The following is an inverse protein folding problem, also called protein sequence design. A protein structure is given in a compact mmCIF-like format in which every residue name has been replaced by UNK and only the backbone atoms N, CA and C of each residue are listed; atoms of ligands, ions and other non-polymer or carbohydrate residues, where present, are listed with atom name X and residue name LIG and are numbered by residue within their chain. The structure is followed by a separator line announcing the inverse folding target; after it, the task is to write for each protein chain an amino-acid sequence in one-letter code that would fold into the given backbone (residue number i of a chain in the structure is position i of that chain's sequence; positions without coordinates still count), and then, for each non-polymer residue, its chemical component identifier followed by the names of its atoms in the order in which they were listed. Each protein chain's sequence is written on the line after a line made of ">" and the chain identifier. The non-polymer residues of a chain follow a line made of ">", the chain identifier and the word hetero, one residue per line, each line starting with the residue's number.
data_IF_356129393553
#
_entry.id   IF_356129393553
#
_cell.length_a   1.000
_cell.length_b   1.000
_cell.length_c   1.000
_cell.angle_alpha   90.00
_cell.angle_beta   90.00
_cell.angle_gamma   90.00
#
_symmetry.space_group_name_H-M   'P 1'
#
loop_
_entity.id
_entity.type
_entity.pdbx_description
1 polymer ?
#
# COMPACT_ATOMS: atom_id res chain seq x y z
N UNK A 1 49.95 -31.71 45.63
CA UNK A 1 50.32 -31.31 44.87
C UNK A 1 48.98 -31.11 43.52
N UNK A 2 48.57 -31.82 43.83
CA UNK A 2 47.19 -32.31 42.28
C UNK A 2 46.10 -31.74 42.54
N UNK A 3 45.59 -31.27 43.69
CA UNK A 3 44.26 -31.02 44.01
C UNK A 3 44.34 -29.49 43.68
N UNK A 4 45.55 -29.02 44.35
CA UNK A 4 45.84 -27.76 43.88
C UNK A 4 45.50 -27.28 42.49
N UNK A 5 46.27 -28.07 41.22
CA UNK A 5 46.16 -27.62 40.05
C UNK A 5 45.12 -27.67 39.61
N UNK A 6 43.87 -28.56 39.98
CA UNK A 6 42.56 -29.08 39.84
C UNK A 6 41.81 -27.92 39.84
N UNK A 7 41.89 -27.34 41.23
CA UNK A 7 41.31 -26.38 41.60
C UNK A 7 41.07 -24.49 41.26
N UNK A 8 42.46 -24.51 40.70
CA UNK A 8 42.87 -23.69 40.06
C UNK A 8 42.54 -23.28 38.56
N UNK A 9 42.59 -24.71 38.14
CA UNK A 9 41.86 -24.99 36.37
C UNK A 9 40.71 -24.91 36.59
N UNK A 10 40.01 -25.54 37.37
CA UNK A 10 38.00 -25.32 37.58
C UNK A 10 37.93 -23.84 37.99
N UNK A 11 38.40 -23.09 38.91
CA UNK A 11 38.50 -21.04 39.14
C UNK A 11 38.75 -21.00 37.87
N UNK A 12 39.43 -21.07 37.11
CA UNK A 12 40.20 -20.41 35.79
C UNK A 12 39.01 -20.58 34.90
N UNK A 13 38.27 -22.09 34.30
CA UNK A 13 37.37 -21.57 33.79
C UNK A 13 36.18 -21.70 34.15
N UNK A 14 36.10 -21.43 35.34
CA UNK A 14 34.58 -20.40 35.77
C UNK A 14 34.81 -19.08 35.49
N UNK A 15 35.80 -18.59 35.76
CA UNK A 15 36.14 -17.38 35.52
C UNK A 15 35.82 -16.63 34.09
N UNK A 16 36.59 -17.62 33.25
CA UNK A 16 36.69 -17.05 31.88
C UNK A 16 35.26 -17.24 31.23
N UNK A 17 34.50 -18.07 31.77
CA UNK A 17 32.56 -18.22 31.65
C UNK A 17 31.96 -17.19 31.72
N UNK A 18 32.34 -16.83 33.21
CA UNK A 18 31.79 -15.79 33.96
C UNK A 18 32.11 -14.20 32.72
N UNK A 19 33.30 -14.24 32.46
CA UNK A 19 34.04 -13.13 31.76
C UNK A 19 32.96 -12.88 29.75
N UNK A 20 32.85 -14.79 29.33
CA UNK A 20 32.36 -14.50 28.23
C UNK A 20 30.54 -14.40 28.80
N UNK A 21 29.93 -14.33 29.21
CA UNK A 21 28.52 -14.03 29.56
C UNK A 21 28.49 -12.60 29.45
N UNK A 22 29.25 -11.72 30.37
CA UNK A 22 29.50 -10.44 30.67
C UNK A 22 29.56 -9.50 29.45
N UNK A 23 30.89 -9.86 28.56
CA UNK A 23 30.97 -9.92 27.23
C UNK A 23 29.26 -10.16 25.90
N UNK A 24 29.26 -11.38 26.65
CA UNK A 24 28.11 -11.19 25.76
C UNK A 24 26.89 -10.38 25.91
N UNK A 25 26.55 -10.10 27.33
CA UNK A 25 25.53 -9.36 27.35
C UNK A 25 25.80 -8.02 26.68
N UNK A 26 27.50 -7.48 27.47
CA UNK A 26 27.80 -6.02 26.91
C UNK A 26 27.70 -5.74 25.70
N UNK A 27 27.59 -6.85 24.54
CA UNK A 27 27.87 -6.61 23.02
C UNK A 27 26.41 -6.43 22.75
N UNK A 28 25.34 -7.14 23.51
CA UNK A 28 24.30 -7.12 23.05
C UNK A 28 24.07 -5.50 23.30
N UNK A 29 23.97 -5.24 24.44
CA UNK A 29 23.89 -3.14 25.23
C UNK A 29 24.13 -2.87 24.17
N UNK A 30 25.56 -2.64 23.52
CA UNK A 30 26.18 -1.95 22.93
C UNK A 30 25.65 -2.28 21.11
N UNK A 31 24.74 -3.34 20.78
CA UNK A 31 24.25 -4.06 19.56
C UNK A 31 22.51 -2.88 19.84
N UNK A 32 22.39 -2.50 20.77
CA UNK A 32 20.97 -1.68 20.99
C UNK A 32 21.02 -0.35 21.02
N UNK A 33 21.97 0.30 21.62
CA UNK A 33 22.68 1.81 21.21
C UNK A 33 23.30 1.82 19.78
N UNK A 34 23.57 0.41 18.74
CA UNK A 34 24.06 0.64 17.55
C UNK A 34 23.14 0.31 16.37
N UNK A 35 23.07 1.56 15.60
CA UNK A 35 21.10 1.37 14.98
C UNK A 35 21.90 0.47 13.38
N UNK A 36 23.11 0.21 13.41
CA UNK A 36 23.28 -0.21 12.03
C UNK A 36 23.54 -1.99 11.78
N UNK A 37 22.98 -2.45 12.95
CA UNK A 37 22.96 -4.22 12.71
C UNK A 37 21.09 -3.91 12.30
N UNK A 38 20.98 -5.10 11.44
CA UNK A 38 19.82 -5.77 11.37
C UNK A 38 19.38 -7.11 12.06
N UNK A 39 18.26 -7.07 12.37
CA UNK A 39 18.04 -8.46 12.95
C UNK A 39 17.99 -9.36 12.71
N UNK A 40 18.53 -9.62 11.32
CA UNK A 40 18.89 -11.08 11.03
C UNK A 40 20.45 -10.65 11.06
N UNK A 41 21.38 -10.32 10.91
CA UNK A 41 22.86 -9.82 11.37
C UNK A 41 22.73 -10.17 13.05
N UNK A 42 22.23 -9.69 14.32
CA UNK A 42 22.02 -9.25 15.37
C UNK A 42 22.28 -10.58 15.44
N UNK A 43 21.19 -11.86 15.15
CA UNK A 43 20.76 -13.15 15.88
C UNK A 43 21.77 -14.13 15.31
N UNK A 44 22.05 -13.97 14.33
CA UNK A 44 23.29 -14.30 13.51
C UNK A 44 25.04 -14.61 14.22
N UNK A 45 25.46 -13.20 14.59
CA UNK A 45 26.05 -12.36 15.61
C UNK A 45 26.15 -13.43 16.89
N UNK A 46 24.67 -13.06 17.51
CA UNK A 46 24.29 -14.01 18.79
C UNK A 46 24.63 -15.26 18.66
N UNK A 47 24.06 -16.39 17.63
CA UNK A 47 24.29 -17.45 17.76
C UNK A 47 25.32 -18.25 17.50
N UNK A 48 26.49 -17.42 17.00
CA UNK A 48 28.23 -17.65 17.36
C UNK A 48 28.65 -17.22 18.68
N UNK A 49 28.48 -16.16 19.32
CA UNK A 49 28.72 -15.73 20.71
C UNK A 49 28.23 -17.03 21.54
N UNK A 50 27.27 -17.29 21.51
CA UNK A 50 26.52 -18.00 22.18
C UNK A 50 26.76 -19.65 21.94
N UNK A 51 27.44 -19.95 21.08
CA UNK A 51 28.12 -21.00 20.40
C UNK A 51 29.86 -21.47 21.35
N UNK A 52 30.44 -19.79 21.73
CA UNK A 52 31.70 -19.66 22.02
C UNK A 52 31.15 -20.03 23.71
N UNK A 53 30.36 -20.22 24.83
CA UNK A 53 29.86 -20.63 25.86
C UNK A 53 29.79 -21.72 26.15
N UNK A 54 28.83 -22.83 25.40
CA UNK A 54 28.94 -24.42 25.04
C UNK A 54 29.00 -24.66 23.81
N UNK A 55 30.23 -25.18 23.09
CA UNK A 55 30.24 -26.06 22.26
C UNK A 55 28.93 -26.66 21.58
N UNK A 56 28.16 -26.20 20.43
CA UNK A 56 26.97 -26.61 20.17
C UNK A 56 25.93 -25.90 20.25
N UNK A 57 25.98 -25.02 21.13
CA UNK A 57 24.87 -23.92 21.17
C UNK A 57 24.65 -23.28 20.18
N UNK A 58 23.97 -23.37 19.47
CA UNK A 58 23.16 -22.65 18.02
C UNK A 58 21.93 -22.51 18.26
N UNK A 59 21.20 -20.72 17.82
CA UNK A 59 19.99 -20.76 17.04
C UNK A 59 20.10 -20.81 16.08
N UNK A 60 18.66 -22.02 15.75
CA UNK A 60 18.86 -23.01 14.97
C UNK A 60 17.56 -22.75 14.38
N UNK A 61 16.42 -22.17 15.25
CA UNK A 61 15.13 -21.81 14.67
C UNK A 61 14.49 -20.67 15.57
N UNK A 62 13.77 -19.96 14.57
CA UNK A 62 12.26 -18.97 14.95
C UNK A 62 10.96 -20.10 14.82
N UNK A 63 10.25 -20.15 16.28
CA UNK A 63 8.93 -20.27 15.52
C UNK A 63 8.04 -19.10 16.16
N UNK A 64 6.83 -18.69 15.07
CA UNK A 64 6.03 -17.50 15.66
C UNK A 64 4.91 -18.26 15.91
N UNK A 65 4.56 -18.38 17.28
CA UNK A 65 2.86 -18.94 17.67
C UNK A 65 2.02 -17.68 17.66
N UNK A 66 0.99 -18.12 16.88
CA UNK A 66 0.48 -16.93 15.94
C UNK A 66 -1.49 -17.81 16.52
N UNK A 67 -1.76 -18.73 17.79
CA UNK A 67 -2.72 -19.44 17.29
C UNK A 67 -3.18 -20.39 16.71
N UNK A 68 -2.41 -20.84 15.04
CA UNK A 68 -2.62 -21.66 14.45
C UNK A 68 -1.19 -21.87 14.15
N UNK A 69 -0.70 -23.37 14.43
CA UNK A 69 0.86 -23.37 13.91
C UNK A 69 1.13 -22.98 12.58
N UNK A 70 1.43 -22.38 12.30
CA UNK A 70 2.62 -22.57 10.86
C UNK A 70 3.73 -23.31 10.67
N UNK A 71 3.26 -24.71 9.86
CA UNK A 71 4.91 -24.95 9.43
C UNK A 71 5.94 -23.93 8.68
N UNK A 72 7.14 -23.87 9.13
CA UNK A 72 8.15 -23.56 8.49
C UNK A 72 8.75 -23.83 7.00
N UNK A 73 8.92 -22.91 6.12
CA UNK A 73 9.77 -23.06 5.12
C UNK A 73 11.01 -23.12 6.10
N UNK A 74 11.88 -24.41 5.40
CA UNK A 74 13.18 -24.75 5.49
C UNK A 74 13.75 -24.34 4.13
N UNK A 75 15.07 -24.53 3.48
CA UNK A 75 16.04 -23.66 2.65
C UNK A 75 15.72 -24.87 1.74
N UNK A 76 15.07 -26.24 2.21
CA UNK A 76 15.10 -26.96 1.30
C UNK A 76 13.72 -28.15 1.27
N UNK A 77 12.21 -27.16 1.69
CA UNK A 77 11.13 -27.24 1.96
C UNK A 77 10.56 -28.78 2.72
N UNK A 78 11.30 -29.45 3.23
CA UNK A 78 11.49 -30.40 4.66
C UNK A 78 10.96 -30.01 5.59
N UNK A 79 9.87 -29.76 5.83
CA UNK A 79 9.87 -29.53 7.72
C UNK A 79 8.77 -30.71 7.92
N UNK A 80 10.15 -31.27 8.53
CA UNK A 80 10.25 -32.49 9.57
C UNK A 80 10.43 -32.39 10.98
N UNK A 81 10.18 -31.18 11.86
CA UNK A 81 10.21 -30.34 12.38
C UNK A 81 8.52 -30.07 13.25
N UNK A 82 8.37 -31.14 13.44
CA UNK A 82 6.74 -31.00 14.79
C UNK A 82 7.88 -30.41 15.69
N UNK A 83 7.80 -29.38 16.36
CA UNK A 83 7.71 -28.55 18.02
C UNK A 83 6.41 -29.49 18.22
N UNK A 84 6.51 -30.66 19.47
CA UNK A 84 5.48 -31.54 19.56
C UNK A 84 4.32 -30.33 20.09
N UNK A 85 2.80 -30.62 19.81
CA UNK A 85 1.95 -29.93 20.40
C UNK A 85 1.89 -29.48 21.90
N UNK A 86 2.30 -29.98 22.95
CA UNK A 86 2.95 -29.92 24.19
C UNK A 86 3.60 -28.91 24.64
N UNK A 87 5.08 -28.76 23.58
CA UNK A 87 5.92 -27.58 23.57
C UNK A 87 5.31 -26.27 23.22
N UNK A 88 4.51 -26.24 22.46
CA UNK A 88 3.34 -24.78 22.01
C UNK A 88 2.37 -25.02 23.46
N UNK A 89 1.78 -25.54 23.71
CA UNK A 89 0.60 -25.60 24.84
C UNK A 89 1.38 -25.23 26.47
N UNK A 90 2.52 -25.67 26.19
CA UNK A 90 2.99 -25.45 27.52
C UNK A 90 3.41 -24.14 27.47
N UNK A 91 4.07 -23.32 26.55
CA UNK A 91 4.41 -21.60 26.24
C UNK A 91 3.45 -20.73 26.19
N UNK A 92 2.55 -21.24 25.76
CA UNK A 92 1.54 -20.79 25.02
C UNK A 92 0.69 -19.50 25.92
N UNK A 93 0.75 -20.23 27.50
CA UNK A 93 0.44 -19.26 28.46
C UNK A 93 1.44 -18.05 28.90
N UNK A 94 0.14 -17.13 28.90
CA UNK A 94 1.52 -15.63 29.36
C UNK A 94 2.04 -15.72 30.50
N UNK A 95 1.68 -16.34 31.92
CA UNK A 95 1.77 -16.46 32.86
C UNK A 95 3.57 -17.11 33.23
N UNK A 96 3.44 -18.13 31.82
CA UNK A 96 4.48 -18.94 31.81
C UNK A 96 5.86 -18.37 31.99
N UNK A 97 6.96 -18.81 32.96
CA UNK A 97 7.82 -18.21 32.65
C UNK A 97 8.35 -18.13 31.26
N UNK A 98 9.60 -16.82 30.79
CA UNK A 98 9.91 -16.84 29.66
C UNK A 98 11.08 -17.79 29.25
N UNK A 99 11.75 -18.53 30.13
CA UNK A 99 12.51 -19.89 29.52
C UNK A 99 11.64 -20.92 30.14
N UNK A 100 11.48 -22.33 29.27
CA UNK A 100 11.03 -23.42 29.47
C UNK A 100 12.10 -25.08 29.07
N UNK A 101 13.02 -25.29 29.58
CA UNK A 101 13.71 -26.28 28.94
C UNK A 101 13.08 -27.60 28.54
N UNK A 102 12.91 -28.18 27.37
CA UNK A 102 12.48 -28.93 27.58
C UNK A 102 13.34 -30.13 26.57
N UNK A 103 13.59 -31.03 27.50
CA UNK A 103 14.37 -32.00 27.47
C UNK A 103 13.49 -33.10 26.31
N UNK A 104 14.35 -33.28 24.82
CA UNK A 104 13.70 -34.07 24.03
C UNK A 104 14.70 -34.89 24.26
N UNK A 105 13.75 -36.10 24.59
CA UNK A 105 14.49 -37.64 24.66
C UNK A 105 14.54 -38.36 23.55
N UNK A 106 14.09 -38.25 22.38
CA UNK A 106 13.95 -38.85 21.33
C UNK A 106 14.68 -38.05 19.96
N UNK A 107 15.19 -37.36 19.91
CA UNK A 107 16.33 -36.71 19.22
C UNK A 107 18.04 -36.68 19.52
N UNK A 108 17.85 -37.27 21.07
CA UNK A 108 19.03 -37.32 21.67
C UNK A 108 20.41 -35.92 21.91
N UNK A 109 19.51 -34.67 22.13
CA UNK A 109 20.20 -33.30 22.33
C UNK A 109 19.33 -32.24 23.08
N UNK A 110 18.97 -31.80 23.83
CA UNK A 110 18.53 -30.97 24.51
C UNK A 110 18.15 -29.52 23.65
N UNK A 111 16.85 -29.48 23.89
CA UNK A 111 16.07 -28.07 22.66
C UNK A 111 16.09 -26.94 24.14
N UNK A 112 16.65 -26.22 24.52
CA UNK A 112 16.21 -24.57 24.71
C UNK A 112 15.30 -23.73 24.25
N UNK A 113 13.70 -23.45 24.74
CA UNK A 113 13.18 -23.01 24.19
C UNK A 113 12.92 -21.78 24.87
N UNK A 114 12.81 -20.92 24.21
CA UNK A 114 12.84 -19.05 24.49
C UNK A 114 11.89 -18.52 24.26
N UNK A 115 10.97 -17.49 25.15
CA UNK A 115 9.69 -16.68 24.59
C UNK A 115 10.11 -15.56 24.26
N UNK A 116 10.46 -15.13 23.27
CA UNK A 116 10.42 -13.15 23.08
C UNK A 116 9.09 -12.75 22.56
N UNK A 117 8.60 -11.87 23.95
CA UNK A 117 7.64 -11.08 23.87
C UNK A 117 8.06 -9.90 23.58
N UNK A 118 7.83 -9.63 22.46
CA UNK A 118 8.22 -8.06 21.30
C UNK A 118 6.82 -7.87 21.52
N UNK A 119 6.55 -6.43 21.99
CA UNK A 119 5.60 -5.58 21.98
C UNK A 119 4.38 -5.50 21.34
N UNK A 120 3.43 -6.02 21.13
CA UNK A 120 2.48 -5.87 19.96
C UNK A 120 2.91 -6.97 19.14
N UNK A 121 3.84 -8.05 19.01
CA UNK A 121 3.94 -8.78 17.98
C UNK A 121 3.23 -10.17 18.81
N UNK A 122 3.47 -11.38 17.68
CA UNK A 122 3.10 -12.46 18.25
C UNK A 122 4.47 -13.27 18.75
N UNK A 123 4.09 -13.93 19.77
CA UNK A 123 5.11 -14.38 20.14
C UNK A 123 6.07 -15.35 19.44
N UNK A 124 7.37 -14.79 19.47
CA UNK A 124 7.96 -15.74 18.72
C UNK A 124 9.17 -16.77 19.51
N UNK A 125 9.18 -17.86 19.57
CA UNK A 125 9.54 -19.09 20.46
C UNK A 125 11.12 -18.88 19.85
N UNK A 126 12.72 -18.39 20.29
CA UNK A 126 13.85 -18.51 19.53
C UNK A 126 14.21 -20.12 20.29
N UNK A 127 14.57 -21.08 19.26
CA UNK A 127 14.86 -22.58 20.02
C UNK A 127 16.55 -22.97 19.65
N UNK A 128 17.36 -23.11 21.25
CA UNK A 128 18.67 -23.29 20.71
C UNK A 128 18.79 -25.05 20.83
N UNK A 129 19.49 -25.31 19.92
CA UNK A 129 20.06 -26.76 20.14
C UNK A 129 20.82 -26.77 20.72
N UNK A 130 21.18 -27.67 21.74
CA UNK A 130 22.13 -27.83 22.38
C UNK A 130 22.36 -29.45 21.67
N UNK A 131 23.55 -29.55 20.93
CA UNK A 131 24.48 -30.55 20.71
C UNK A 131 25.44 -30.87 21.77
N UNK A 132 24.52 -32.09 22.75
CA UNK A 132 24.87 -32.88 23.59
C UNK A 132 25.83 -33.46 24.11
N UNK A 133 27.46 -32.84 23.90
CA UNK A 133 28.78 -33.44 23.84
C UNK A 133 28.37 -33.38 25.49
N UNK A 134 28.65 -34.75 26.06
CA UNK A 134 29.01 -35.05 27.05
C UNK A 134 30.34 -33.84 27.86
N UNK A 135 29.94 -33.53 28.91
CA UNK A 135 31.50 -32.63 29.21
C UNK A 135 32.11 -32.67 29.67
N UNK A 136 33.98 -33.24 29.85
CA UNK A 136 34.46 -34.31 30.92
C UNK A 136 34.60 -33.00 32.37
N UNK A 137 34.12 -31.90 32.39
CA UNK A 137 34.36 -30.91 33.61
C UNK A 137 32.81 -30.75 34.53
N UNK A 138 33.05 -29.95 35.64
CA UNK A 138 31.59 -29.52 36.40
C UNK A 138 30.50 -28.26 35.72
N UNK A 139 29.83 -29.09 34.98
CA UNK A 139 28.39 -27.86 34.61
C UNK A 139 28.53 -27.17 36.14
N UNK A 140 28.11 -25.66 35.00
CA UNK A 140 27.01 -24.73 35.89
C UNK A 140 26.38 -25.51 36.71
N UNK A 141 25.79 -24.85 37.57
CA UNK A 141 24.10 -25.19 38.18
C UNK A 141 23.23 -24.37 36.90
N UNK A 142 22.41 -25.36 36.26
CA UNK A 142 21.23 -25.31 35.71
C UNK A 142 20.52 -23.97 35.71
N UNK A 143 20.30 -23.68 37.11
CA UNK A 143 19.35 -22.45 37.60
C UNK A 143 20.71 -21.49 37.04
N UNK A 144 22.27 -21.34 37.19
CA UNK A 144 23.06 -19.91 36.94
C UNK A 144 22.50 -19.87 35.15
N UNK A 145 23.01 -21.28 34.39
CA UNK A 145 22.61 -20.65 32.62
C UNK A 145 21.29 -20.47 32.55
N UNK A 146 20.17 -20.98 33.28
CA UNK A 146 19.03 -20.20 33.28
C UNK A 146 18.97 -19.17 33.52
N UNK A 147 19.13 -17.88 34.42
CA UNK A 147 19.23 -16.78 34.73
C UNK A 147 20.00 -16.14 33.79
N UNK A 148 20.79 -16.74 33.26
CA UNK A 148 21.95 -15.91 31.74
C UNK A 148 21.24 -15.95 30.77
N UNK A 149 20.78 -16.83 30.50
CA UNK A 149 19.99 -17.11 29.10
C UNK A 149 18.80 -16.30 29.31
N UNK A 150 17.87 -15.97 30.09
CA UNK A 150 16.91 -15.21 30.61
C UNK A 150 16.89 -13.76 30.33
N UNK A 151 18.39 -13.18 30.70
CA UNK A 151 18.67 -11.69 30.72
C UNK A 151 19.08 -11.51 29.17
N UNK A 152 19.77 -12.47 28.34
CA UNK A 152 19.78 -12.88 27.33
C UNK A 152 18.66 -12.36 26.17
N UNK A 153 17.38 -12.80 27.05
CA UNK A 153 16.09 -12.77 26.10
C UNK A 153 15.73 -11.71 26.02
N UNK A 154 15.61 -11.27 27.34
CA UNK A 154 14.95 -9.31 27.64
C UNK A 154 16.25 -8.37 26.94
N UNK A 155 17.27 -8.73 26.63
CA UNK A 155 17.96 -7.53 26.08
C UNK A 155 17.56 -7.79 24.57
N UNK A 156 18.06 -9.27 24.13
CA UNK A 156 17.08 -9.41 22.55
C UNK A 156 15.49 -8.78 22.75
N UNK A 157 14.68 -8.88 23.49
CA UNK A 157 13.60 -8.07 23.04
C UNK A 157 13.05 -6.98 23.36
N UNK A 158 14.40 -6.42 23.86
CA UNK A 158 14.28 -4.64 23.62
C UNK A 158 15.42 -4.43 22.62
N UNK A 159 15.88 -5.29 22.29
CA UNK A 159 16.98 -4.64 20.57
C UNK A 159 15.78 -5.34 19.61
N UNK A 160 14.97 -6.17 19.82
CA UNK A 160 14.23 -6.15 18.23
C UNK A 160 13.32 -5.11 18.12
N UNK A 161 12.18 -4.75 19.45
CA UNK A 161 11.52 -3.38 19.94
C UNK A 161 12.06 -2.27 19.32
N UNK A 162 13.22 -2.22 19.21
CA UNK A 162 13.89 -1.23 19.29
C UNK A 162 13.76 -0.89 17.70
N UNK A 163 14.66 -2.14 17.15
CA UNK A 163 15.09 -1.70 15.43
C UNK A 163 13.57 -1.46 15.05
N UNK A 164 12.79 -2.53 15.41
CA UNK A 164 11.44 -2.18 14.61
C UNK A 164 10.93 -0.86 15.04
N UNK A 165 10.94 -0.04 15.93
CA UNK A 165 10.34 1.20 16.34
C UNK A 165 11.43 2.19 15.67
N UNK A 166 12.81 1.96 15.42
CA UNK A 166 13.26 2.78 14.21
C UNK A 166 12.93 2.57 12.93
N UNK A 167 12.50 1.29 12.52
CA UNK A 167 12.19 0.75 11.25
C UNK A 167 11.29 1.51 10.60
N UNK A 168 10.05 1.66 11.68
CA UNK A 168 8.98 2.27 11.86
C UNK A 168 9.00 3.96 11.79
N UNK A 169 9.78 4.68 12.55
CA UNK A 169 10.25 5.79 12.13
C UNK A 169 10.99 6.39 10.99
N UNK A 170 11.44 5.72 10.37
CA UNK A 170 12.51 5.65 9.23
C UNK A 170 11.68 5.58 8.04
N UNK A 171 10.34 4.68 8.11
CA UNK A 171 9.44 4.93 6.97
C UNK A 171 8.53 5.86 6.99
N UNK A 172 8.06 6.19 8.61
CA UNK A 172 7.30 7.67 8.63
C UNK A 172 8.29 8.48 8.00
N UNK A 173 9.30 8.73 8.35
CA UNK A 173 10.14 10.18 7.79
C UNK A 173 10.49 9.90 6.23
N UNK A 174 10.72 9.12 5.65
CA UNK A 174 10.47 8.58 3.91
C UNK A 174 9.31 8.93 3.12
N UNK A 175 8.01 8.77 4.03
CA UNK A 175 6.91 9.32 3.69
C UNK A 175 6.58 10.47 4.04
N UNK A 176 6.97 11.17 4.77
CA UNK A 176 6.79 12.66 5.13
C UNK A 176 7.41 13.56 4.32
N UNK A 177 9.24 12.85 3.83
CA UNK A 177 10.44 13.05 2.92
C UNK A 177 9.57 13.60 1.27
N UNK A 178 8.93 12.09 0.89
CA UNK A 178 8.73 12.04 -0.30
C UNK A 178 7.14 13.09 -0.54
N UNK A 179 6.27 12.90 0.06
CA UNK A 179 4.94 13.96 0.56
C UNK A 179 5.41 15.21 0.22
N UNK A 180 7.11 15.72 0.77
CA UNK A 180 7.24 17.21 1.10
C UNK A 180 8.03 17.46 0.19
N UNK A 181 8.96 16.73 -0.39
CA UNK A 181 9.96 16.91 -1.63
C UNK A 181 9.78 17.19 -2.94
N UNK A 182 8.47 15.99 -3.46
CA UNK A 182 8.07 15.88 -4.83
C UNK A 182 7.42 17.00 -5.31
N UNK A 183 7.97 17.63 -6.35
CA UNK A 183 6.67 18.19 -7.17
C UNK A 183 5.45 17.32 -7.49
N UNK A 184 4.41 18.09 -6.40
CA UNK A 184 3.16 17.53 -6.12
C UNK A 184 2.70 16.83 -6.97
N UNK A 185 2.80 15.84 -8.47
CA UNK A 185 2.63 14.66 -9.23
C UNK A 185 1.71 13.60 -8.20
N UNK A 186 0.51 14.06 -8.31
CA UNK A 186 -0.69 13.14 -7.09
C UNK A 186 -0.53 11.53 -7.56
N UNK A 187 -0.01 11.21 -8.96
CA UNK A 187 0.14 9.70 -9.38
C UNK A 187 1.30 8.95 -9.20
N UNK A 188 2.72 10.33 -9.08
CA UNK A 188 3.92 10.00 -8.15
C UNK A 188 3.63 9.80 -6.99
N UNK A 189 3.01 10.22 -6.29
CA UNK A 189 3.03 10.19 -5.07
C UNK A 189 1.77 8.80 -4.20
N UNK A 190 1.00 8.61 -5.36
CA UNK A 190 0.07 7.35 -4.81
C UNK A 190 0.87 6.12 -4.59
N UNK A 191 1.99 6.22 -6.14
CA UNK A 191 3.16 4.94 -6.22
C UNK A 191 4.30 4.42 -5.43
N UNK A 192 4.61 6.06 -4.81
CA UNK A 192 5.91 6.06 -3.53
C UNK A 192 4.96 5.55 -2.29
N UNK A 193 3.61 5.75 -2.23
CA UNK A 193 3.50 5.64 -1.10
C UNK A 193 2.45 3.87 -0.82
N UNK A 194 2.43 3.16 -2.10
CA UNK A 194 2.24 1.93 -2.24
C UNK A 194 3.63 1.41 -1.96
N UNK A 195 4.57 1.92 -2.20
CA UNK A 195 6.24 1.56 -2.44
C UNK A 195 6.43 1.19 -0.73
N UNK A 196 6.23 2.36 -0.21
CA UNK A 196 6.58 2.79 1.18
C UNK A 196 5.42 1.64 2.05
N UNK A 197 4.20 1.36 2.08
CA UNK A 197 3.87 0.09 2.67
C UNK A 197 4.16 -0.66 2.40
N UNK A 198 4.88 -1.80 1.44
CA UNK A 198 5.41 -2.17 1.75
C UNK A 198 6.72 -2.77 2.34
N UNK A 199 7.25 -1.61 2.19
CA UNK A 199 8.77 -0.98 3.07
C UNK A 199 8.36 -1.68 4.30
N UNK A 200 7.06 -0.81 4.80
CA UNK A 200 6.61 -1.14 6.43
C UNK A 200 6.82 -2.29 6.78
N UNK A 201 6.34 -3.79 5.50
CA UNK A 201 6.42 -5.20 6.22
C UNK A 201 7.71 -5.62 6.78
N UNK A 202 8.15 -6.64 8.00
CA UNK A 202 9.09 -7.30 8.29
C UNK A 202 10.07 -7.27 7.06
N UNK A 203 11.23 -7.41 7.12
CA UNK A 203 12.10 -8.00 5.79
C UNK A 203 13.42 -8.56 7.16
N UNK A 204 12.75 -9.08 7.93
CA UNK A 204 13.53 -10.22 8.46
C UNK A 204 13.11 -11.77 9.15
N UNK A 205 14.18 -12.85 9.17
CA UNK A 205 13.41 -14.01 9.34
C UNK A 205 12.95 -14.09 10.19
N UNK A 206 11.90 -14.55 10.70
CA UNK A 206 10.93 -15.19 10.32
C UNK A 206 9.52 -14.98 9.34
N UNK A 207 10.00 -13.47 9.80
CA UNK A 207 8.83 -12.53 9.13
C UNK A 207 8.48 -12.04 7.50
N UNK A 208 9.73 -12.26 7.09
CA UNK A 208 9.57 -12.06 5.87
C UNK A 208 8.84 -12.57 4.84
N UNK A 209 7.81 -12.09 4.22
CA UNK A 209 7.33 -12.73 2.98
C UNK A 209 7.60 -12.54 1.86
N UNK A 210 8.20 -13.81 1.26
CA UNK A 210 9.04 -13.70 -0.06
C UNK A 210 8.18 -15.48 -0.76
N UNK A 211 8.24 -14.49 -2.29
CA UNK A 211 8.72 -13.12 -2.98
C UNK A 211 7.52 -12.37 -2.01
N UNK A 212 7.94 -10.70 -1.98
CA UNK A 212 7.27 -9.73 -1.48
C UNK A 212 5.75 -9.94 -2.46
N UNK A 213 4.67 -9.57 -1.19
CA UNK A 213 3.12 -9.18 -1.59
C UNK A 213 3.11 -8.00 -3.10
N UNK A 214 1.67 -8.24 -3.99
CA UNK A 214 1.47 -6.78 -4.04
C UNK A 214 0.99 -6.03 -3.35
N UNK A 215 0.91 -4.97 -3.11
CA UNK A 215 0.51 -3.83 -2.64
C UNK A 215 -0.26 -3.13 -3.32
N UNK A 216 -1.68 -2.74 -2.77
CA UNK A 216 -2.56 -2.13 -3.38
C UNK A 216 -3.02 -0.90 -2.70
N UNK A 217 -3.29 0.42 -2.87
CA UNK A 217 -3.76 1.28 -2.29
C UNK A 217 -5.24 1.84 -2.80
N UNK A 218 -6.54 1.34 -2.25
CA UNK A 218 -8.07 1.82 -2.88
C UNK A 218 -8.25 3.17 -2.52
N UNK A 219 -9.20 4.08 -2.48
CA UNK A 219 -10.16 5.05 -2.01
C UNK A 219 -11.67 4.73 -2.25
N UNK A 220 -11.89 5.49 -1.16
CA UNK A 220 -12.88 5.25 -1.44
C UNK A 220 -14.22 6.45 -1.33
N UNK A 221 -15.48 6.94 -2.17
CA UNK A 221 -15.82 7.49 -1.84
C UNK A 221 -17.43 7.36 -1.39
N UNK A 222 -18.29 7.88 -0.77
CA UNK A 222 -19.83 7.82 -0.08
C UNK A 222 -20.31 8.08 -0.96
N UNK A 223 -20.37 8.88 -1.98
CA UNK A 223 -21.14 9.34 -3.37
C UNK A 223 -21.31 8.13 -4.34
N UNK A 224 -20.56 7.86 -4.59
CA UNK A 224 -20.11 6.79 -5.62
C UNK A 224 -19.80 5.27 -5.14
N UNK A 225 -21.27 4.51 -3.93
CA UNK A 225 -20.55 4.04 -3.24
C UNK A 225 -20.74 2.34 -3.82
N UNK A 226 -21.02 2.76 -5.62
CA UNK A 226 -20.95 1.11 -6.72
C UNK A 226 -19.83 0.94 -6.89
N UNK A 227 -18.53 2.06 -6.39
CA UNK A 227 -17.33 2.02 -6.77
C UNK A 227 -16.36 1.77 -6.02
N UNK A 228 -15.13 1.00 -6.22
CA UNK A 228 -13.78 1.89 -5.59
C UNK A 228 -12.75 2.15 -6.26
N UNK A 229 -12.03 3.11 -6.05
CA UNK A 229 -11.02 3.76 -7.36
C UNK A 229 -9.29 2.85 -6.45
N UNK A 230 -8.97 1.94 -7.58
CA UNK A 230 -7.77 1.70 -7.72
C UNK A 230 -6.78 2.76 -7.89
N UNK A 231 -6.25 3.64 -6.83
CA UNK A 231 -5.20 4.11 -7.01
C UNK A 231 -3.66 4.24 -7.34
N UNK A 232 -2.72 3.42 -6.64
CA UNK A 232 -1.48 2.50 -6.98
C UNK A 232 -1.67 1.26 -6.73
N UNK A 233 -0.87 0.38 -7.37
CA UNK A 233 -0.68 -0.79 -7.47
C UNK A 233 1.45 -0.91 -7.08
N UNK A 234 1.73 -1.78 -6.30
CA UNK A 234 3.27 -2.34 -5.93
C UNK A 234 3.61 -3.59 -5.95
N UNK A 235 4.52 -4.13 -6.93
CA UNK A 235 4.66 -5.66 -6.54
C UNK A 235 6.63 -5.44 -6.57
N UNK A 236 6.94 -5.65 -5.69
CA UNK A 236 8.49 -6.14 -5.41
C UNK A 236 9.49 -6.46 -6.52
N UNK A 237 8.73 -7.80 -6.81
CA UNK A 237 8.90 -8.11 -8.24
C UNK A 237 8.91 -7.13 -9.62
N UNK A 238 10.51 -6.97 -10.16
CA UNK A 238 10.83 -6.48 -11.27
C UNK A 238 9.98 -7.32 -13.12
N UNK A 239 8.44 -7.85 -12.31
CA UNK A 239 7.78 -8.24 -13.47
C UNK A 239 7.10 -7.03 -14.30
N UNK A 240 7.70 -6.29 -14.82
CA UNK A 240 7.47 -4.94 -15.67
C UNK A 240 6.31 -5.63 -16.58
N UNK A 241 6.08 -6.70 -16.60
CA UNK A 241 4.85 -7.43 -17.74
C UNK A 241 3.37 -7.85 -17.08
N UNK A 242 3.32 -7.55 -15.98
CA UNK A 242 1.71 -7.43 -15.26
C UNK A 242 2.37 -5.06 -15.36
N UNK A 243 1.70 -5.42 -16.49
CA UNK A 243 2.61 -3.57 -16.38
C UNK A 243 1.79 -3.10 -15.74
N UNK A 244 2.81 -1.92 -15.49
CA UNK A 244 2.34 -0.21 -15.39
C UNK A 244 1.25 0.49 -16.27
N UNK A 245 0.08 -0.51 -15.27
CA UNK A 245 -1.24 0.34 -15.48
C UNK A 245 -1.56 0.96 -14.43
N UNK A 246 -0.92 2.85 -14.58
CA UNK A 246 -0.37 3.70 -13.70
C UNK A 246 -1.33 4.22 -13.33
N UNK A 247 -2.29 4.20 -13.86
CA UNK A 247 -3.60 4.89 -14.14
C UNK A 247 -4.55 5.00 -13.02
N UNK A 248 -5.10 5.54 -12.59
CA UNK A 248 -6.18 5.22 -11.40
C UNK A 248 -7.29 4.49 -11.89
N UNK A 249 -8.52 3.52 -11.80
CA UNK A 249 -9.51 2.94 -11.80
C UNK A 249 -10.30 2.24 -11.34
N UNK A 250 -11.29 2.46 -11.73
CA UNK A 250 -12.46 2.25 -10.85
C UNK A 250 -13.00 0.75 -10.70
N UNK A 251 -13.40 0.05 -9.97
CA UNK A 251 -13.71 -1.48 -9.76
C UNK A 251 -15.24 -1.15 -8.84
N UNK A 252 -15.43 -2.82 -9.24
CA UNK A 252 -17.02 -2.81 -8.84
C UNK A 252 -17.08 -3.27 -8.07
N UNK A 253 -17.69 -2.63 -7.02
CA UNK A 253 -17.43 -3.06 -5.50
C UNK A 253 -18.22 -4.45 -5.13
N UNK A 254 -19.32 -4.67 -6.03
CA UNK A 254 -18.99 -6.03 -6.29
C UNK A 254 -18.27 -7.32 -6.69
N UNK A 255 -17.61 -6.85 -7.58
CA UNK A 255 -16.63 -7.77 -7.91
C UNK A 255 -14.75 -7.75 -7.23
N UNK A 256 -14.92 -6.83 -6.02
CA UNK A 256 -13.84 -7.34 -5.89
C UNK A 256 -13.89 -7.56 -4.05
N UNK A 257 -13.00 -8.15 -3.45
CA UNK A 257 -12.84 -8.53 -2.23
C UNK A 257 -12.52 -7.44 -1.15
N UNK A 258 -12.03 -5.93 -1.71
CA UNK A 258 -12.67 -4.73 -1.09
C UNK A 258 -13.74 -4.36 -1.23
N UNK A 259 -14.59 -4.76 -2.02
CA UNK A 259 -16.08 -4.74 -1.85
C UNK A 259 -16.44 -5.07 -0.96
N UNK A 260 -16.51 -6.83 -0.80
CA UNK A 260 -16.82 -7.62 0.12
C UNK A 260 -16.67 -7.13 1.47
N UNK A 261 -15.31 -6.52 1.80
CA UNK A 261 -15.25 -5.93 3.30
C UNK A 261 -15.99 -4.83 3.74
N UNK A 262 -16.10 -3.87 2.11
CA UNK A 262 -17.43 -2.71 2.05
C UNK A 262 -18.63 -3.08 2.88
N UNK A 263 -18.65 -4.04 2.33
CA UNK A 263 -20.29 -4.69 2.42
C UNK A 263 -20.14 -5.14 4.10
N UNK A 264 -19.39 -5.88 4.44
CA UNK A 264 -18.86 -6.41 5.99
C UNK A 264 -18.76 -5.09 6.66
N UNK A 265 -18.25 -4.42 6.62
CA UNK A 265 -18.10 -3.25 7.45
C UNK A 265 -19.10 -1.89 7.46
N UNK A 266 -19.86 -2.07 6.79
CA UNK A 266 -21.21 -1.06 6.72
C UNK A 266 -22.54 -2.14 8.11
N UNK A 267 -22.24 -3.40 7.60
CA UNK A 267 -23.20 -4.09 9.05
C UNK A 267 -22.15 -4.37 10.36
N UNK A 268 -20.81 -4.54 9.97
CA UNK A 268 -20.10 -4.03 11.26
C UNK A 268 -18.80 -3.13 11.54
N UNK A 269 -19.33 -2.20 11.65
CA UNK A 269 -18.29 -1.41 11.81
C UNK A 269 -16.86 -1.09 12.31
N UNK A 270 -17.32 -2.52 13.40
CA UNK A 270 -15.60 -3.13 14.32
C UNK A 270 -15.07 -3.88 13.40
N UNK A 271 -15.00 -4.07 12.29
CA UNK A 271 -14.51 -4.70 11.55
C UNK A 271 -12.94 -4.70 11.46
N UNK A 272 -11.59 -4.75 12.02
CA UNK A 272 -10.38 -4.01 11.63
C UNK A 272 -9.66 -4.66 10.35
N UNK A 273 -10.05 -5.94 9.48
CA UNK A 273 -9.35 -6.45 8.61
C UNK A 273 -10.35 -8.03 7.79
N UNK A 274 -10.18 -7.90 6.65
CA UNK A 274 -10.12 -8.72 6.20
C UNK A 274 -9.07 -9.65 5.36
N UNK A 275 -8.94 -11.27 5.98
CA UNK A 275 -7.98 -11.89 5.42
C UNK A 275 -8.99 -13.36 4.88
N UNK A 276 -8.65 -13.71 3.31
CA UNK A 276 -9.29 -14.81 2.91
C UNK A 276 -8.21 -15.46 1.87
N UNK A 277 -9.04 -16.67 1.61
CA UNK A 277 -8.02 -17.35 0.35
C UNK A 277 -9.25 -16.93 -0.84
N UNK A 278 -8.43 -16.19 -2.32
CA UNK A 278 -9.42 -15.77 -3.32
C UNK A 278 -9.97 -17.07 -3.97
N UNK A 279 -9.31 -18.05 -3.71
CA UNK A 279 -9.94 -19.64 -4.66
C UNK A 279 -10.78 -20.30 -3.81
N UNK A 280 -11.16 -20.08 -2.74
CA UNK A 280 -12.59 -20.51 -2.39
C UNK A 280 -13.86 -20.15 -2.92
N UNK A 281 -14.70 -21.69 -3.01
CA UNK A 281 -15.92 -21.37 -3.79
C UNK A 281 -16.92 -20.63 -3.25
N UNK A 282 -16.63 -19.74 -1.71
CA UNK A 282 -17.36 -18.89 -1.23
C UNK A 282 -17.32 -17.38 -1.90
N UNK A 283 -16.16 -17.54 -2.16
CA UNK A 283 -15.47 -16.01 -2.89
C UNK A 283 -15.78 -16.11 -4.16
N UNK A 284 -15.69 -17.12 -5.23
CA UNK A 284 -15.40 -17.05 -6.46
C UNK A 284 -16.61 -15.76 -7.07
N UNK A 285 -17.69 -15.55 -7.09
CA UNK A 285 -18.69 -14.59 -7.77
C UNK A 285 -17.81 -13.51 -7.32
N UNK A 286 -16.90 -13.51 -6.55
CA UNK A 286 -16.34 -11.53 -6.53
C UNK A 286 -15.44 -11.29 -7.17
N UNK A 287 -14.57 -12.84 -8.14
CA UNK A 287 -13.73 -12.67 -8.89
C UNK A 287 -13.28 -12.87 -10.17
N UNK A 288 -15.15 -13.21 -10.43
CA UNK A 288 -15.38 -13.70 -11.72
C UNK A 288 -14.89 -13.04 -12.80
N UNK A 289 -14.91 -11.36 -12.78
CA UNK A 289 -14.41 -10.48 -13.70
C UNK A 289 -13.13 -10.09 -13.97
N UNK A 290 -12.08 -10.68 -13.29
CA UNK A 290 -10.86 -10.16 -13.13
C UNK A 290 -9.64 -11.53 -13.69
N UNK A 291 -10.11 -12.45 -13.14
CA UNK A 291 -8.78 -13.69 -13.58
C UNK A 291 -9.52 -14.75 -14.26
N UNK A 292 -8.93 -15.52 -15.00
CA UNK A 292 -8.74 -17.01 -14.78
C UNK A 292 -8.46 -17.53 -13.36
N UNK A 293 -9.15 -18.25 -13.06
CA UNK A 293 -9.22 -19.07 -11.64
C UNK A 293 -7.34 -19.46 -10.84
N UNK A 294 -7.13 -20.12 -12.37
CA UNK A 294 -5.29 -20.24 -11.68
C UNK A 294 -4.36 -19.18 -11.05
N UNK A 295 -4.88 -18.27 -11.53
CA UNK A 295 -4.18 -16.87 -11.74
C UNK A 295 -4.22 -15.94 -10.39
N UNK A 296 -5.33 -16.69 -9.25
CA UNK A 296 -5.56 -16.09 -8.69
C UNK A 296 -4.51 -16.39 -7.20
N UNK A 297 -4.27 -15.24 -6.63
CA UNK A 297 -3.87 -15.37 -5.26
C UNK A 297 -4.57 -16.60 -4.24
N UNK A 298 -3.08 -16.79 -3.20
CA UNK A 298 -3.93 -17.87 -2.18
C UNK A 298 -4.02 -16.99 -0.85
N UNK A 299 -3.75 -16.03 -1.06
CA UNK A 299 -3.74 -15.14 0.18
C UNK A 299 -4.44 -13.63 -0.20
N UNK A 300 -5.33 -13.13 0.65
CA UNK A 300 -5.26 -11.82 0.45
C UNK A 300 -6.04 -11.04 1.46
N UNK A 301 -5.29 -10.24 2.09
CA UNK A 301 -5.47 -8.99 3.36
C UNK A 301 -5.69 -7.95 3.13
N UNK A 302 -7.06 -7.80 3.53
CA UNK A 302 -7.52 -6.36 3.34
C UNK A 302 -7.63 -5.42 4.54
N UNK A 303 -6.95 -3.95 4.47
CA UNK A 303 -6.72 -3.00 6.22
C UNK A 303 -7.77 -2.19 5.80
N UNK A 304 -8.70 -1.74 6.04
CA UNK A 304 -9.34 0.09 6.68
C UNK A 304 -8.13 0.75 6.53
N UNK A 305 -8.57 1.90 6.08
CA UNK A 305 -7.54 3.29 6.12
C UNK A 305 -8.75 3.85 7.10
N UNK A 306 -8.62 4.53 8.08
CA UNK A 306 -10.03 5.24 9.10
C UNK A 306 -9.03 6.73 9.18
N UNK A 307 -9.77 7.68 9.30
CA UNK A 307 -9.19 9.39 9.62
C UNK A 307 -10.27 9.71 10.36
N UNK A 308 -9.56 9.85 11.78
CA UNK A 308 -10.47 10.37 12.84
C UNK A 308 -10.92 12.41 12.02
N UNK A 309 -11.92 12.25 12.15
CA UNK A 309 -12.42 13.81 12.11
C UNK A 309 -12.33 14.56 12.90
N UNK A 310 -12.22 16.13 13.21
CA UNK A 310 -12.30 16.68 14.32
C UNK A 310 -13.62 16.80 15.56
N UNK A 311 -14.07 15.83 15.14
CA UNK A 311 -15.85 15.47 16.23
C UNK A 311 -14.77 14.33 16.78
N UNK A 312 -14.35 13.97 16.28
CA UNK A 312 -13.24 12.69 17.10
C UNK A 312 -14.20 11.41 16.01
N UNK A 313 -15.00 11.27 15.12
CA UNK A 313 -15.61 9.95 14.45
C UNK A 313 -14.70 9.91 13.53
N UNK A 314 -14.91 8.80 13.67
CA UNK A 314 -14.06 7.52 12.33
C UNK A 314 -14.36 7.49 11.21
N UNK A 315 -14.02 7.96 9.74
CA UNK A 315 -14.24 7.93 8.45
C UNK A 315 -13.05 7.07 7.66
N UNK A 316 -14.35 5.91 6.93
CA UNK A 316 -13.35 5.39 5.85
C UNK A 316 -13.26 5.73 4.94
N UNK A 317 -11.96 5.97 4.53
CA UNK A 317 -11.17 7.03 3.24
C UNK A 317 -10.54 6.12 2.13
N UNK A 318 -10.25 4.73 2.49
CA UNK A 318 -9.55 4.01 1.78
C UNK A 318 -9.79 2.62 2.13
N UNK A 319 -8.60 1.93 1.71
CA UNK A 319 -8.41 0.56 1.99
C UNK A 319 -7.16 0.33 1.36
N UNK A 320 -6.13 -0.58 2.28
CA UNK A 320 -4.82 -1.35 1.50
C UNK A 320 -5.33 -2.86 1.27
N UNK A 321 -4.81 -2.88 0.02
CA UNK A 321 -4.77 -4.40 -0.41
C UNK A 321 -3.62 -5.34 -0.18
N UNK A 322 -3.16 -6.26 0.54
CA UNK A 322 -1.94 -7.20 0.24
C UNK A 322 -2.37 -8.45 -0.58
N UNK A 323 -1.96 -9.18 -1.75
CA UNK A 323 -2.05 -10.47 -1.99
C UNK A 323 -1.02 -10.78 -2.04
N UNK A 324 -0.78 -12.41 -2.31
CA UNK A 324 0.26 -13.30 -2.54
C UNK A 324 -0.11 -14.69 -2.73
N UNK A 325 0.95 -15.16 -3.45
CA UNK A 325 1.28 -16.44 -3.68
C UNK A 325 0.56 -17.58 -3.14
N UNK A 326 1.30 -17.42 -2.11
CA UNK A 326 1.23 -18.27 -0.56
C UNK A 326 0.24 -18.37 0.15
N UNK A 327 -0.64 -19.24 0.42
CA UNK A 327 -1.43 -19.60 1.31
C UNK A 327 -0.68 -19.25 2.64
N UNK A 328 -1.86 -18.75 3.52
CA UNK A 328 -1.48 -17.83 4.78
C UNK A 328 -0.11 -17.20 5.13
N UNK A 329 -0.29 -16.19 4.12
CA UNK A 329 0.80 -15.32 3.82
C UNK A 329 1.29 -14.50 4.97
N UNK A 330 0.32 -14.02 5.43
CA UNK A 330 -0.12 -12.91 6.25
C UNK A 330 -0.55 -13.59 7.98
N UNK A 331 0.40 -13.18 8.83
CA UNK A 331 -0.19 -13.64 10.00
C UNK A 331 -0.39 -12.44 11.00
N UNK A 332 -1.16 -12.28 12.35
CA UNK A 332 -1.28 -11.06 12.99
C UNK A 332 -0.19 -10.12 13.63
N UNK A 333 1.39 -10.18 13.16
CA UNK A 333 2.10 -9.62 13.39
C UNK A 333 1.79 -8.80 12.21
N UNK A 334 2.23 -8.71 10.89
CA UNK A 334 1.60 -8.18 9.65
C UNK A 334 0.71 -7.70 9.83
N UNK A 335 -0.95 -7.96 10.31
CA UNK A 335 -2.06 -7.41 10.16
C UNK A 335 -1.34 -6.22 11.36
N UNK A 336 -0.79 -6.33 12.50
CA UNK A 336 -1.35 -5.01 13.38
C UNK A 336 0.48 -4.10 12.73
N UNK A 337 1.09 -4.30 12.39
CA UNK A 337 2.10 -3.63 11.68
C UNK A 337 1.02 -2.57 10.14
N UNK A 338 0.44 -3.67 9.47
CA UNK A 338 -0.11 -2.75 8.00
C UNK A 338 -1.28 -2.27 9.03
N UNK A 339 -1.98 -2.10 10.04
CA UNK A 339 -2.95 -1.00 10.80
C UNK A 339 -2.43 -0.18 11.09
N UNK A 340 -1.33 -0.44 11.94
CA UNK A 340 -0.46 1.02 12.41
C UNK A 340 -0.39 1.95 10.85
N UNK A 341 0.07 1.04 10.44
CA UNK A 341 1.15 2.15 8.91
C UNK A 341 -0.55 2.19 8.23
N UNK A 342 -1.57 1.91 8.21
CA UNK A 342 -2.87 2.74 7.78
C UNK A 342 -3.42 3.63 8.46
N UNK A 343 -3.22 3.91 10.13
CA UNK A 343 -3.44 4.69 11.01
C UNK A 343 -2.31 5.80 10.43
N UNK A 344 -1.26 5.77 10.23
CA UNK A 344 -0.02 6.42 9.99
C UNK A 344 -0.30 7.23 8.62
N UNK A 345 -0.87 6.90 7.67
CA UNK A 345 -1.32 6.91 6.28
C UNK A 345 -2.54 7.97 6.24
N UNK A 346 -3.71 7.76 6.94
CA UNK A 346 -4.79 8.52 6.79
C UNK A 346 -4.43 9.52 6.81
N UNK A 347 -3.87 10.77 7.44
CA UNK A 347 -4.15 11.97 6.96
C UNK A 347 -3.64 12.46 5.76
N UNK A 348 -2.25 11.65 5.75
CA UNK A 348 -1.31 12.13 3.94
C UNK A 348 -2.75 11.62 2.69
N UNK A 349 -3.32 10.31 2.56
CA UNK A 349 -4.29 9.95 2.20
C UNK A 349 -5.74 10.89 1.85
N UNK A 350 -5.95 11.35 3.17
CA UNK A 350 -7.18 12.48 3.16
C UNK A 350 -7.00 13.94 2.62
N UNK A 351 -5.40 14.48 2.99
CA UNK A 351 -4.99 15.87 2.21
C UNK A 351 -4.66 15.05 0.59
N UNK A 352 -4.89 14.38 0.38
CA UNK A 352 -4.29 14.00 -1.08
C UNK A 352 -6.04 14.05 -1.64
N UNK A 353 -6.78 13.44 -1.14
CA UNK A 353 -8.22 13.58 -1.39
C UNK A 353 -8.81 14.66 -1.35
N UNK A 354 -8.69 15.50 -0.53
CA UNK A 354 -9.20 16.74 -0.53
C UNK A 354 -8.64 17.51 -1.47
N UNK A 355 -7.15 18.12 -1.88
CA UNK A 355 -6.50 18.61 -3.16
C UNK A 355 -7.14 18.33 -4.11
N UNK A 356 -7.40 16.54 -4.99
CA UNK A 356 -8.11 16.40 -5.65
C UNK A 356 -8.94 17.28 -5.89
N UNK A 357 -10.02 16.78 -5.06
CA UNK A 357 -11.68 17.42 -5.23
C UNK A 357 -11.03 19.03 -4.98
N UNK A 358 -10.32 19.33 -4.67
CA UNK A 358 -10.39 21.06 -4.80
C UNK A 358 -9.47 21.00 -6.06
N UNK A 359 -9.22 20.33 -6.65
CA UNK A 359 -8.79 20.45 -8.40
C UNK A 359 -10.22 20.18 -9.20
N UNK A 360 -10.69 19.47 -8.94
CA UNK A 360 -11.71 18.77 -9.54
C UNK A 360 -12.50 19.74 -9.36
N UNK A 361 -13.11 20.63 -8.67
CA UNK A 361 -14.15 21.28 -8.10
C UNK A 361 -14.04 22.79 -9.13
N UNK A 362 -12.33 23.55 -8.94
CA UNK A 362 -11.69 24.45 -9.79
C UNK A 362 -11.74 24.34 -11.27
N UNK A 363 -11.54 22.94 -11.75
CA UNK A 363 -11.94 22.66 -13.09
C UNK A 363 -12.96 22.80 -13.46
N UNK A 364 -14.07 22.16 -12.97
CA UNK A 364 -15.19 22.35 -13.17
C UNK A 364 -16.38 23.35 -13.05
N UNK A 365 -15.62 24.33 -12.12
CA UNK A 365 -16.47 25.81 -12.07
C UNK A 365 -15.97 26.73 -13.08
N UNK A 366 -14.28 26.97 -13.54
CA UNK A 366 -14.07 26.91 -14.96
C UNK A 366 -14.71 26.39 -15.79
N UNK A 367 -15.19 25.21 -15.97
CA UNK A 367 -15.86 24.85 -17.59
C UNK A 367 -17.00 25.54 -17.30
N UNK A 368 -17.75 25.47 -16.18
CA UNK A 368 -18.80 25.99 -16.25
C UNK A 368 -19.30 27.77 -16.39
N UNK A 369 -17.73 28.26 -16.41
CA UNK A 369 -18.26 30.10 -16.32
C UNK A 369 -17.89 30.17 -17.79
N UNK A 370 -16.75 29.29 -18.39
CA UNK A 370 -16.70 28.94 -19.88
C UNK A 370 -18.21 29.18 -20.72
N UNK A 371 -18.98 27.96 -20.27
CA UNK A 371 -20.19 27.53 -21.08
C UNK A 371 -20.85 28.59 -20.69
N UNK A 372 -21.01 29.36 -20.04
CA UNK A 372 -21.99 30.50 -19.86
C UNK A 372 -21.41 31.64 -20.75
N UNK A 373 -20.02 32.18 -20.93
CA UNK A 373 -19.81 32.92 -21.78
C UNK A 373 -19.78 32.63 -23.40
N UNK A 374 -19.46 31.41 -23.02
CA UNK A 374 -19.97 30.86 -24.70
C UNK A 374 -21.94 30.70 -25.30
N UNK A 375 -22.10 30.60 -24.06
CA UNK A 375 -23.85 31.10 -24.43
C UNK A 375 -24.11 32.31 -24.79
N UNK A 376 -23.28 33.35 -23.69
CA UNK A 376 -23.82 34.41 -23.86
C UNK A 376 -23.27 35.18 -25.19
N UNK A 377 -21.78 34.78 -25.78
CA UNK A 377 -21.60 35.24 -26.88
C UNK A 377 -22.46 34.17 -27.69
N UNK A 378 -22.68 33.60 -27.81
CA UNK A 378 -23.91 32.72 -28.74
C UNK A 378 -24.89 33.58 -28.68
N UNK A 379 -26.23 33.90 -28.12
CA UNK A 379 -26.93 34.36 -27.82
C UNK A 379 -26.91 36.34 -28.61
N UNK A 380 -25.70 36.74 -28.05
CA UNK A 380 -25.44 38.24 -28.90
C UNK A 380 -25.33 37.63 -30.33
N UNK A 381 -24.25 36.90 -30.55
CA UNK A 381 -24.29 36.36 -32.10
C UNK A 381 -25.73 36.20 -32.81
N UNK A 382 -26.61 35.42 -32.09
CA UNK A 382 -27.73 34.80 -32.68
C UNK A 382 -28.42 36.42 -32.72
N UNK A 383 -28.72 37.22 -32.19
CA UNK A 383 -29.38 38.44 -31.85
C UNK A 383 -28.83 39.47 -33.18
N UNK A 384 -27.39 39.64 -33.35
CA UNK A 384 -26.61 40.35 -34.20
C UNK A 384 -27.24 39.94 -35.54
N UNK A 385 -26.78 38.22 -35.78
CA UNK A 385 -27.36 37.67 -37.09
C UNK A 385 -29.04 38.09 -37.25
N UNK A 386 -29.82 38.16 -36.36
CA UNK A 386 -31.24 38.48 -36.57
C UNK A 386 -31.25 40.05 -37.13
N UNK A 387 -30.62 40.36 -36.77
CA UNK A 387 -30.60 42.14 -37.18
C UNK A 387 -30.95 42.21 -38.55
N UNK A 388 -31.75 43.02 -38.76
CA UNK A 388 -32.07 43.32 -40.48
C UNK A 388 -31.19 43.80 -41.02
N UNK A 389 -30.41 44.76 -40.17
CA UNK A 389 -28.60 45.55 -40.62
C UNK A 389 -28.12 44.39 -41.24
N UNK A 390 -27.54 43.72 -40.26
CA UNK A 390 -26.91 42.41 -40.40
C UNK A 390 -27.07 42.01 -41.58
N UNK A 391 -28.21 41.14 -41.87
CA UNK A 391 -28.79 40.47 -43.02
C UNK A 391 -28.89 41.41 -44.56
N UNK A 392 -29.07 42.76 -44.55
CA UNK A 392 -28.65 43.63 -45.22
C UNK A 392 -27.43 43.89 -45.96
N UNK A 393 -26.63 43.84 -45.00
CA UNK A 393 -25.08 44.33 -45.02
C UNK A 393 -24.28 42.76 -45.77
N UNK A 394 -25.27 41.58 -45.31
CA UNK A 394 -24.42 40.33 -46.26
C UNK A 394 -25.26 40.32 -47.36
N UNK A 395 -26.58 40.49 -47.72
CA UNK A 395 -26.90 40.67 -48.99
C UNK A 395 -26.34 41.36 -49.79
N UNK A 396 -26.08 42.77 -49.25
CA UNK A 396 -25.22 43.71 -50.40
C UNK A 396 -23.87 43.49 -50.45
N UNK A 397 -23.13 43.18 -49.79
CA UNK A 397 -22.01 42.34 -49.79
C UNK A 397 -21.96 41.01 -50.96
N UNK A 398 -22.83 40.37 -50.86
CA UNK A 398 -23.68 38.83 -51.67
C UNK A 398 -23.53 40.09 -53.36
N UNK A 399 -24.80 40.53 -53.24
CA UNK A 399 -24.84 41.39 -54.66
C UNK A 399 -23.29 42.03 -54.96
N UNK A 400 -22.79 42.96 -54.56
CA UNK A 400 -21.83 43.45 -54.62
C UNK A 400 -20.40 41.83 -55.23
N UNK A 401 -20.23 41.03 -54.33
CA UNK A 401 -19.70 39.86 -54.99
C UNK A 401 -19.91 39.55 -55.87
N UNK A 402 -20.98 39.27 -56.45
CA UNK A 402 -21.94 38.31 -57.71
C UNK A 402 -21.80 39.15 -59.24
N UNK A 403 -21.42 40.68 -58.61
CA UNK A 403 -21.89 41.96 -59.46
C UNK A 403 -20.16 41.90 -59.73
N UNK A 404 -19.45 41.34 -59.50
CA UNK A 404 -17.38 41.51 -59.10
C UNK A 404 -16.95 43.25 -59.42
N UNK A 405 -17.61 43.91 -58.23
CA UNK A 405 -18.03 45.39 -58.32
C UNK A 405 -16.65 45.43 -57.86
N UNK A 406 -15.42 46.64 -58.01
CA UNK A 406 -14.24 46.44 -57.40
C UNK A 406 -14.70 47.36 -56.28
N UNK A 407 -13.60 47.03 -55.10
CA UNK A 407 -13.60 47.68 -53.82
C UNK A 407 -13.52 49.65 -54.16
N UNK A 408 -14.86 49.86 -53.76
CA UNK A 408 -15.02 51.30 -53.76
C UNK A 408 -14.20 51.92 -53.10
N UNK A 409 -13.23 52.23 -53.84
CA UNK A 409 -12.28 53.54 -52.92
C UNK A 409 -13.37 54.80 -52.56
N UNK A 410 -12.84 55.51 -51.02
CA UNK A 410 -13.95 56.63 -51.13
C UNK A 410 -14.00 58.07 -51.55
N UNK A 411 -13.54 57.69 -52.82
CA UNK A 411 -12.87 59.27 -53.64
C UNK A 411 -14.88 58.69 -55.15
N UNK A 412 -14.92 56.96 -54.77
CA UNK A 412 -15.97 56.71 -56.13
C UNK A 412 -17.45 56.61 -55.81
N UNK A 413 -17.49 57.64 -54.27
CA UNK A 413 -19.03 57.18 -53.84
C UNK A 413 -19.70 58.92 -54.30
N UNK A 414 -18.77 59.91 -55.15
CA UNK A 414 -19.71 61.31 -55.47
C UNK A 414 -20.09 60.91 -56.86
N UNK A 415 -20.15 59.73 -57.72
CA UNK A 415 -20.50 59.13 -58.68
C UNK A 415 -21.51 58.08 -58.52
N UNK A 416 -21.93 58.22 -57.40
CA UNK A 416 -23.21 57.42 -57.01
C UNK A 416 -24.52 57.39 -57.98
N UNK A 417 -24.82 57.89 -58.85
CA UNK A 417 -26.23 58.12 -59.58
C UNK A 417 -26.01 57.31 -60.55
N UNK A 418 -24.82 56.55 -61.55
CA UNK A 418 -24.66 55.65 -62.27
C UNK A 418 -24.46 54.45 -61.97
N UNK A 419 -23.80 54.55 -60.47
CA UNK A 419 -24.21 52.74 -59.80
C UNK A 419 -25.65 52.08 -59.32
N UNK A 420 -26.42 53.68 -58.63
CA UNK A 420 -27.64 53.77 -58.73
C UNK A 420 -28.78 53.16 -59.38
N UNK A 421 -28.66 53.41 -60.85
CA UNK A 421 -29.11 53.33 -62.08
C UNK A 421 -28.82 51.82 -62.38
N UNK A 422 -27.66 51.38 -62.29
CA UNK A 422 -27.49 49.77 -62.33
C UNK A 422 -27.65 49.48 -61.53
N UNK A 423 -28.10 49.68 -60.11
CA UNK A 423 -28.13 48.79 -58.92
C UNK A 423 -29.68 48.34 -59.26
N UNK A 424 -30.60 49.62 -59.80
CA UNK A 424 -32.23 49.96 -59.65
C UNK A 424 -32.33 48.47 -60.73
N UNK A 425 -31.96 48.45 -61.76
CA UNK A 425 -31.91 47.77 -62.96
C UNK A 425 -32.00 46.45 -62.59
N UNK A 426 -30.99 46.04 -62.31
CA UNK A 426 -30.74 44.45 -61.19
C UNK A 426 -31.60 44.17 -60.25
N UNK A 427 -31.86 44.91 -59.03
CA UNK A 427 -32.82 44.63 -58.21
C UNK A 427 -34.42 44.36 -58.88
N UNK A 428 -34.69 45.04 -60.56
CA UNK A 428 -35.78 45.09 -61.12
C UNK A 428 -35.59 43.75 -61.62
N UNK A 429 -34.51 43.21 -61.52
CA UNK A 429 -34.56 41.58 -62.37
C UNK A 429 -34.69 41.00 -61.67
N UNK A 430 -34.49 40.97 -60.15
CA UNK A 430 -34.12 40.32 -59.39
C UNK A 430 -35.72 40.11 -58.83
N UNK A 431 -36.10 40.94 -58.54
CA UNK A 431 -37.97 41.04 -58.09
C UNK A 431 -38.56 40.47 -59.71
N UNK A 432 -38.18 40.34 -60.38
CA UNK A 432 -38.83 39.82 -61.79
C UNK A 432 -38.36 38.06 -61.51
N UNK A 433 -37.39 37.56 -61.09
CA UNK A 433 -36.87 36.44 -61.22
C UNK A 433 -37.53 35.86 -59.51
N UNK A 434 -37.48 36.70 -58.73
CA UNK A 434 -38.59 36.35 -57.15
C UNK A 434 -39.84 36.03 -57.67
N UNK A 435 -40.46 37.06 -58.41
CA UNK A 435 -42.00 36.47 -59.11
C UNK A 435 -42.12 35.49 -59.83
N UNK A 436 -41.29 35.36 -60.69
CA UNK A 436 -41.46 33.98 -61.42
C UNK A 436 -41.01 32.87 -60.55
N UNK A 437 -39.78 32.84 -59.85
CA UNK A 437 -39.88 31.26 -59.11
C UNK A 437 -41.40 31.24 -57.88
N UNK A 438 -41.81 32.52 -57.57
CA UNK A 438 -42.89 32.85 -56.32
C UNK A 438 -43.93 32.13 -57.04
N UNK A 439 -44.64 32.13 -58.31
CA UNK A 439 -45.49 31.60 -58.79
C UNK A 439 -45.40 30.19 -59.45
N UNK A 440 -44.53 29.49 -59.06
CA UNK A 440 -44.30 28.14 -59.65
C UNK A 440 -44.34 27.31 -58.64
N UNK A 441 -44.69 27.72 -57.37
CA UNK A 441 -44.63 27.10 -56.29
C UNK A 441 -46.28 27.01 -55.50
N UNK A 442 -47.12 28.01 -55.73
CA UNK A 442 -48.35 27.84 -55.62
C UNK A 442 -49.40 27.86 -56.90
N UNK A 443 -50.14 26.52 -56.99
CA UNK A 443 -50.89 26.27 -57.38
C UNK A 443 -51.65 24.72 -56.99
N UNK A 444 -51.68 24.92 -55.54
CA UNK A 444 -52.46 23.59 -55.20
C UNK A 444 -52.55 22.38 -54.92
N UNK A 445 -53.30 21.81 -54.11
CA UNK A 445 -52.92 20.75 -53.58
C UNK A 445 -54.52 19.72 -54.18
N UNK A 446 -54.16 18.71 -55.11
CA UNK A 446 -55.15 17.61 -54.88
C UNK A 446 -54.34 16.26 -54.41
#
# INVERSE_FOLDING_TARGET
>A
MQIGTQIIRYMASHFREIELRFKILGWIDKAITNSDLTIDQFFRILSVKLAGIAPGMRIDWFVVVDGEALPFPTEEGKSDVILPKRVLAAMLPKESPPLRVFPDKQIGGGRLVFRLDIDGAPTILMVLQEQWVEPLEPRLREDDLQHFLTMVCEQTEIFVSANLKLAFDIGHTKLVKSFFTGNIDHIHCWQDLAKLVADFLPNWEPLKITPPPLVQILTYRKKEAQYIELRASYSGNNDESRGSRDEARNLLRNQTVCGLFLDMHENNPQMSHLLVNPKDAKYSSRYAAYFDREQLPQSELVVPILYQERDGTYSLIGLINFEHSREKAFNTYHLRIIQKTAASLAPFIQAMMADENARIMRASTMRYALLRVQHRMSALLKHKISQPIFTATQIGDLIRKSLALPEINKENLLNASSVLDHIVTHISNIHLFLALYGQSKVMDPL
#
